data_IF_792440312024
#
_entry.id   IF_792440312024
#
_cell.length_a   1.000
_cell.length_b   1.000
_cell.length_c   1.000
_cell.angle_alpha   90.00
_cell.angle_beta   90.00
_cell.angle_gamma   90.00
#
_symmetry.space_group_name_H-M   'P 1'
#
loop_
_entity.id
_entity.type
_entity.pdbx_description
1 polymer ?
#
# COMPACT_ATOMS: atom_id res chain seq x y z
N UNK A 1 23.56 1.63 -20.40
CA UNK A 1 22.70 1.25 -19.86
C UNK A 1 22.04 2.02 -19.35
N UNK A 2 20.64 2.45 -19.66
CA UNK A 2 19.61 3.63 -19.27
C UNK A 2 19.48 3.68 -18.02
N UNK A 3 20.29 4.79 -17.24
CA UNK A 3 19.88 4.90 -15.74
C UNK A 3 18.23 5.32 -15.13
N UNK A 4 17.49 3.87 -15.19
CA UNK A 4 16.24 4.39 -14.72
C UNK A 4 15.74 5.06 -13.56
N UNK A 5 14.99 5.73 -13.87
CA UNK A 5 14.70 7.15 -12.93
C UNK A 5 13.59 6.11 -11.85
N UNK A 6 14.61 5.70 -10.59
CA UNK A 6 13.90 5.36 -9.21
C UNK A 6 13.04 5.98 -8.83
N UNK A 7 12.89 7.07 -8.39
CA UNK A 7 12.03 7.89 -7.90
C UNK A 7 10.68 7.60 -8.87
N UNK A 8 10.52 7.61 -10.18
CA UNK A 8 9.32 7.11 -10.81
C UNK A 8 8.66 6.04 -10.87
N UNK A 9 9.89 5.29 -10.84
CA UNK A 9 9.70 3.79 -10.42
C UNK A 9 8.78 3.40 -9.12
N UNK A 10 9.02 4.02 -7.99
CA UNK A 10 8.57 4.30 -6.63
C UNK A 10 7.46 4.82 -6.76
N UNK A 11 7.02 5.76 -7.58
CA UNK A 11 6.20 7.31 -7.04
C UNK A 11 4.72 5.84 -8.52
N UNK A 12 4.90 5.07 -9.42
CA UNK A 12 4.24 4.31 -9.90
C UNK A 12 3.42 3.04 -9.21
N UNK A 13 4.94 2.39 -8.34
CA UNK A 13 3.80 1.52 -7.66
C UNK A 13 3.75 1.87 -6.50
N UNK A 14 3.85 3.14 -5.60
CA UNK A 14 2.64 4.00 -4.95
C UNK A 14 1.57 3.67 -5.20
N UNK A 15 1.18 4.55 -6.59
CA UNK A 15 0.23 5.10 -6.96
C UNK A 15 -0.82 3.55 -7.18
N UNK A 16 0.15 2.27 -7.39
CA UNK A 16 -1.01 1.10 -7.73
C UNK A 16 -1.38 0.82 -6.38
N UNK A 17 -0.51 0.89 -5.79
CA UNK A 17 -0.61 0.30 -4.30
C UNK A 17 -1.95 1.01 -3.73
N UNK A 18 -1.96 2.41 -4.04
CA UNK A 18 -3.03 3.00 -3.59
C UNK A 18 -3.88 2.48 -3.77
N UNK A 19 -4.44 2.08 -5.23
CA UNK A 19 -5.47 1.60 -5.77
C UNK A 19 -6.17 0.54 -5.32
N UNK A 20 -5.20 -0.57 -4.97
CA UNK A 20 -4.86 -1.35 -4.26
C UNK A 20 -6.05 -1.39 -2.80
N UNK A 21 -5.42 0.02 -2.14
CA UNK A 21 -6.43 -0.12 -0.81
C UNK A 21 -7.61 0.67 -1.22
N UNK A 22 -7.86 1.45 -2.23
CA UNK A 22 -8.94 1.36 -2.37
C UNK A 22 -10.00 0.68 -2.81
N UNK A 23 -9.64 -0.40 -3.57
CA UNK A 23 -10.99 -1.54 -4.34
C UNK A 23 -10.48 -2.38 -2.45
N UNK A 24 -9.66 -2.25 -1.65
CA UNK A 24 -9.75 -3.02 -0.27
C UNK A 24 -10.98 -2.47 0.73
N UNK A 25 -11.04 -1.00 0.46
CA UNK A 25 -11.90 -0.30 1.14
C UNK A 25 -13.04 -0.22 0.93
N UNK A 26 -13.28 -0.25 -0.70
CA UNK A 26 -14.81 -0.83 -1.24
C UNK A 26 -15.36 -2.28 -0.94
N UNK A 27 -15.03 -3.01 -0.31
CA UNK A 27 -15.30 -4.33 -0.20
C UNK A 27 -15.48 -4.15 1.62
N UNK A 28 -15.44 -3.44 2.33
CA UNK A 28 -15.98 -3.50 3.69
C UNK A 28 -16.92 -2.92 3.52
N UNK A 29 -18.10 -4.32 4.59
CA UNK A 29 -19.51 -4.10 4.83
C UNK A 29 -18.99 -2.70 5.97
N UNK A 30 -19.45 -1.41 5.58
CA UNK A 30 -19.32 -0.92 6.81
C UNK A 30 -20.45 -0.58 7.82
N UNK A 31 -21.41 -1.64 7.40
CA UNK A 31 -22.83 -1.36 8.26
C UNK A 31 -22.15 -2.33 9.33
N UNK A 32 -21.67 -3.52 9.19
CA UNK A 32 -21.33 -4.46 10.74
C UNK A 32 -19.93 -4.75 10.01
N UNK A 33 -18.81 -4.14 11.13
CA UNK A 33 -17.23 -4.10 11.16
C UNK A 33 -16.90 -5.29 11.24
N UNK A 34 -17.62 -5.86 12.55
CA UNK A 34 -17.52 -7.41 13.30
C UNK A 34 -17.94 -8.47 12.23
N UNK A 35 -18.41 -8.24 11.03
CA UNK A 35 -18.27 -9.06 10.38
C UNK A 35 -17.51 -9.92 9.89
N UNK A 36 -17.13 -11.28 10.17
CA UNK A 36 -16.03 -12.31 9.78
C UNK A 36 -15.64 -12.08 7.79
N UNK A 37 -16.58 -11.79 7.18
CA UNK A 37 -16.87 -11.54 6.02
C UNK A 37 -16.06 -10.28 5.67
N UNK A 38 -15.28 -9.33 6.25
CA UNK A 38 -14.84 -8.04 6.57
C UNK A 38 -12.87 -8.41 6.54
N UNK A 39 -12.72 -9.51 7.06
CA UNK A 39 -11.66 -10.06 8.04
C UNK A 39 -10.59 -9.87 6.33
N UNK A 40 -11.14 -10.70 5.35
CA UNK A 40 -10.26 -9.98 4.30
C UNK A 40 -9.61 -8.79 3.77
N UNK A 41 -10.58 -7.95 3.59
CA UNK A 41 -11.09 -6.57 3.27
C UNK A 41 -10.13 -6.00 4.33
N UNK A 42 -10.02 -5.98 5.70
CA UNK A 42 -9.04 -5.36 6.58
C UNK A 42 -7.78 -5.78 6.46
N UNK A 43 -7.43 -7.01 5.95
CA UNK A 43 -5.97 -7.41 5.85
C UNK A 43 -5.57 -6.69 4.79
N UNK A 44 -6.03 -6.64 3.57
CA UNK A 44 -6.07 -6.16 2.71
C UNK A 44 -5.96 -4.58 2.65
N UNK A 45 -6.21 -3.87 3.54
CA UNK A 45 -6.41 -2.29 3.91
C UNK A 45 -5.03 -2.13 4.58
N UNK A 46 -4.44 -3.06 5.56
CA UNK A 46 -3.68 -3.15 5.96
C UNK A 46 -2.18 -3.53 5.45
N UNK A 47 -2.16 -4.90 4.39
CA UNK A 47 -1.15 -4.32 3.68
C UNK A 47 -0.95 -4.01 2.75
N UNK A 48 -1.74 -3.54 2.07
CA UNK A 48 -1.54 -1.97 1.39
C UNK A 48 -1.11 -1.05 1.90
N UNK A 49 -1.66 -0.37 3.00
CA UNK A 49 -0.71 0.38 3.90
C UNK A 49 0.81 0.19 4.38
N UNK A 50 0.48 -1.09 4.74
CA UNK A 50 2.24 -1.52 5.24
C UNK A 50 3.14 -1.37 3.90
N UNK A 51 2.67 -1.90 2.78
CA UNK A 51 3.66 -1.68 1.44
C UNK A 51 3.72 -0.14 1.23
N UNK A 52 2.41 0.82 1.05
CA UNK A 52 2.94 2.30 1.08
C UNK A 52 3.94 2.65 1.69
N UNK A 53 3.82 2.31 3.07
CA UNK A 53 4.50 2.96 3.87
C UNK A 53 6.02 2.42 3.59
N UNK A 54 6.44 1.21 3.64
CA UNK A 54 7.59 0.69 3.07
C UNK A 54 7.68 0.99 2.45
N UNK A 55 6.93 0.96 1.13
CA UNK A 55 8.41 1.75 -0.29
C UNK A 55 8.43 3.39 0.35
N UNK A 56 7.71 4.20 0.88
CA UNK A 56 7.81 5.69 1.06
C UNK A 56 9.21 5.83 2.34
N UNK A 57 9.17 5.03 3.14
CA UNK A 57 10.38 4.83 3.65
C UNK A 57 11.78 4.87 3.13
N UNK A 58 12.22 6.52 3.50
CA UNK A 58 13.52 6.40 3.32
C UNK A 58 14.82 5.74 4.13
N UNK A 59 15.33 5.12 3.64
CA UNK A 59 16.11 4.44 4.02
C UNK A 59 17.38 5.59 4.12
N UNK A 60 17.32 5.69 5.40
CA UNK A 60 18.27 7.16 5.98
C UNK A 60 19.88 6.18 6.03
N UNK A 61 20.67 5.40 5.13
CA UNK A 61 21.73 4.65 5.27
C UNK A 61 22.31 5.75 6.24
N UNK A 62 22.72 4.95 7.27
CA UNK A 62 24.00 5.89 8.33
C UNK A 62 24.87 6.43 6.96
N UNK A 63 25.12 7.78 6.90
CA UNK A 63 26.49 8.17 6.37
C UNK A 63 27.45 7.33 7.49
N UNK A 64 28.30 6.37 7.68
CA UNK A 64 29.41 6.02 8.32
C UNK A 64 30.73 5.99 7.55
#
# INVERSE_FOLDING_TARGET
MKKYNKKLIKNIFTVVFVLVLIFWLFQIDWNNFSSRANSGAFFGVLAGALFIISLQIKNKVPKE
#
